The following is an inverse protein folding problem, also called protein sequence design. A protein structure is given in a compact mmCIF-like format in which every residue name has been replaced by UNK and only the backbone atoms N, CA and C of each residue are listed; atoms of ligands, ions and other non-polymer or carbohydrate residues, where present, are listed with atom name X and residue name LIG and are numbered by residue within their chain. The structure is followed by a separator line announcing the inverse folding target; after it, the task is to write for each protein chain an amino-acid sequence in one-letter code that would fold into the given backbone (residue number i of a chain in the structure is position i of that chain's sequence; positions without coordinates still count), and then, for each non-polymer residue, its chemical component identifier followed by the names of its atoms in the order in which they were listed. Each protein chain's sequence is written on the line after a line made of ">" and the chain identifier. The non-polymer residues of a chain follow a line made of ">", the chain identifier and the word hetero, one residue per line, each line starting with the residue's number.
data_IF_409978569138
#
_entry.id   IF_409978569138
#
_cell.length_a   1.000
_cell.length_b   1.000
_cell.length_c   1.000
_cell.angle_alpha   90.00
_cell.angle_beta   90.00
_cell.angle_gamma   90.00
#
_symmetry.space_group_name_H-M   'P 1'
#
loop_
_entity.id
_entity.type
_entity.pdbx_description
1 polymer ?
#
# COMPACT_ATOMS: atom_id res chain seq x y z
N UNK A 1 8.60 -4.28 25.64
CA UNK A 1 8.10 -3.52 24.22
C UNK A 1 7.64 -4.15 22.91
N UNK A 2 6.80 -4.79 22.78
CA UNK A 2 6.22 -5.43 21.86
C UNK A 2 6.64 -4.92 19.92
N UNK A 3 7.58 -5.82 19.67
CA UNK A 3 8.03 -5.35 18.14
C UNK A 3 7.05 -5.89 17.62
N UNK A 4 7.13 -5.03 16.58
CA UNK A 4 5.86 -5.16 15.08
C UNK A 4 7.21 -5.78 13.97
N UNK A 5 8.32 -5.92 14.27
CA UNK A 5 9.05 -6.51 12.83
C UNK A 5 8.44 -7.75 12.48
N UNK A 6 7.95 -8.60 13.11
CA UNK A 6 7.07 -9.81 11.75
C UNK A 6 6.35 -9.02 11.51
N UNK A 7 5.37 -8.45 11.53
CA UNK A 7 4.30 -7.34 10.93
C UNK A 7 4.77 -6.98 9.99
N UNK A 8 5.74 -5.96 10.06
CA UNK A 8 6.74 -5.26 9.37
C UNK A 8 7.52 -6.37 7.96
N UNK A 9 7.48 -7.63 8.29
CA UNK A 9 8.29 -8.51 7.72
C UNK A 9 7.17 -9.19 6.31
N UNK A 10 6.49 -9.87 7.13
CA UNK A 10 4.84 -9.62 6.69
C UNK A 10 4.10 -8.56 5.39
N UNK A 11 4.15 -7.34 5.90
CA UNK A 11 3.85 -6.64 5.23
C UNK A 11 4.36 -6.82 3.93
N UNK A 12 6.46 -6.81 4.25
CA UNK A 12 7.14 -6.99 2.84
C UNK A 12 6.80 -8.14 1.83
N UNK A 13 5.89 -9.21 2.43
CA UNK A 13 6.28 -10.30 1.78
C UNK A 13 4.67 -10.45 1.36
N UNK A 14 3.91 -9.62 1.76
CA UNK A 14 2.35 -9.07 1.07
C UNK A 14 2.42 -8.28 -0.14
N UNK A 15 3.34 -7.16 -0.13
CA UNK A 15 3.78 -6.49 -1.08
C UNK A 15 4.90 -6.87 -2.43
N UNK A 16 5.30 -8.20 -2.14
CA UNK A 16 6.15 -8.53 -2.87
C UNK A 16 5.29 -9.68 -3.62
N UNK A 17 4.10 -9.88 -3.20
CA UNK A 17 3.05 -10.73 -4.22
C UNK A 17 2.26 -9.98 -4.56
N UNK A 18 2.10 -9.01 -4.19
CA UNK A 18 0.95 -7.83 -4.68
C UNK A 18 2.09 -7.28 -6.28
N UNK A 19 3.34 -7.31 -6.01
CA UNK A 19 4.08 -6.48 -7.18
C UNK A 19 3.78 -7.59 -8.26
N UNK A 20 3.89 -8.77 -8.12
CA UNK A 20 4.11 -10.00 -9.37
C UNK A 20 2.29 -9.31 -10.10
N UNK A 21 1.52 -9.62 -9.61
CA UNK A 21 0.42 -9.26 -10.30
C UNK A 21 0.30 -7.99 -10.81
N UNK A 22 0.61 -6.47 -9.72
CA UNK A 22 0.43 -5.47 -10.75
C UNK A 22 1.37 -5.47 -11.41
N UNK A 23 2.68 -5.48 -11.76
CA UNK A 23 3.22 -5.38 -12.59
C UNK A 23 3.17 -6.28 -13.36
N UNK A 24 2.51 -7.46 -13.55
CA UNK A 24 1.94 -8.25 -14.85
C UNK A 24 1.09 -7.43 -15.55
N UNK A 25 -0.03 -7.04 -15.14
CA UNK A 25 -1.36 -5.94 -15.04
C UNK A 25 -0.88 -5.22 -15.97
N UNK A 26 0.34 -3.91 -15.05
CA UNK A 26 0.55 -2.74 -15.73
C UNK A 26 1.22 -2.34 -16.82
N UNK A 27 0.15 -1.79 -18.00
CA UNK A 27 0.66 -1.70 -19.51
C UNK A 27 -0.08 -2.95 -20.19
N UNK A 28 -0.58 -4.17 -19.67
CA UNK A 28 -1.50 -5.12 -20.41
C UNK A 28 -2.60 -4.46 -21.19
N UNK A 29 -2.37 -5.21 -22.41
CA UNK A 29 -3.04 -4.86 -23.23
C UNK A 29 -4.65 -4.85 -23.17
N UNK A 30 -4.46 -6.27 -22.71
CA UNK A 30 -6.36 -7.16 -21.54
C UNK A 30 -6.40 -6.73 -21.09
N UNK A 31 -6.19 -5.61 -19.87
CA UNK A 31 -6.49 -4.95 -18.75
C UNK A 31 -7.93 -4.66 -18.97
N UNK A 32 -8.69 -4.85 -17.98
CA UNK A 32 -10.26 -4.45 -17.54
C UNK A 32 -10.17 -3.88 -16.89
N UNK A 33 -10.65 -2.66 -16.63
CA UNK A 33 -10.86 -1.52 -16.13
C UNK A 33 -12.40 -1.30 -16.31
N UNK A 34 -13.09 -0.73 -14.89
CA UNK A 34 -14.29 -0.18 -14.52
C UNK A 34 -15.02 0.65 -13.60
N UNK A 35 -15.75 1.37 -13.92
CA UNK A 35 -16.20 2.49 -13.41
C UNK A 35 -17.19 2.37 -11.66
N UNK A 36 -16.10 2.49 -10.48
CA UNK A 36 -17.41 2.56 -9.35
C UNK A 36 -18.16 3.54 -9.71
N UNK A 37 -19.53 3.36 -8.85
CA UNK A 37 -21.07 4.04 -8.42
C UNK A 37 -20.21 5.87 -8.27
N UNK A 38 -18.81 6.22 -7.39
CA UNK A 38 -18.63 7.19 -6.70
C UNK A 38 -17.54 7.89 -8.36
N UNK A 39 -17.16 7.31 -9.63
CA UNK A 39 -16.66 7.69 -10.82
C UNK A 39 -15.32 7.69 -10.63
N UNK A 40 -14.68 6.51 -9.22
CA UNK A 40 -13.11 6.28 -9.32
C UNK A 40 -13.48 4.64 -10.27
N UNK A 41 -11.79 4.48 -10.43
CA UNK A 41 -11.91 3.74 -11.68
C UNK A 41 -11.08 2.61 -10.36
N UNK A 42 -11.63 1.38 -11.06
CA UNK A 42 -11.03 -0.07 -10.39
C UNK A 42 -10.77 -0.98 -11.68
N UNK A 43 -9.58 -1.68 -11.63
CA UNK A 43 -9.16 -2.62 -12.78
C UNK A 43 -9.06 -4.36 -11.78
N UNK A 44 -8.70 -4.77 -12.58
CA UNK A 44 -8.70 -6.27 -12.55
C UNK A 44 -7.73 -6.90 -11.76
N UNK A 45 -6.83 -5.97 -11.92
CA UNK A 45 -5.18 -6.04 -11.40
C UNK A 45 -5.48 -5.25 -9.65
N UNK A 46 -6.42 -4.83 -9.52
CA UNK A 46 -6.69 -4.15 -7.80
C UNK A 46 -7.22 -5.30 -7.16
N UNK A 47 -8.96 -5.98 -7.85
CA UNK A 47 -9.05 -6.70 -6.75
C UNK A 47 -8.17 -8.27 -6.89
N UNK A 48 -7.83 -8.99 -8.16
CA UNK A 48 -6.85 -9.72 -8.02
C UNK A 48 -5.70 -9.85 -6.57
N UNK A 49 -5.22 -8.32 -6.82
CA UNK A 49 -3.97 -7.72 -5.76
C UNK A 49 -4.63 -8.30 -4.39
N UNK A 50 -6.01 -7.52 -3.81
CA UNK A 50 -6.91 -7.62 -3.07
C UNK A 50 -6.83 -9.00 -2.39
N UNK A 51 -7.38 -9.62 -3.01
CA UNK A 51 -8.16 -10.95 -2.78
C UNK A 51 -6.57 -12.04 -2.92
N UNK A 52 -5.37 -11.81 -3.19
CA UNK A 52 -4.10 -12.26 -2.65
C UNK A 52 -4.08 -12.21 -1.55
N UNK A 53 -4.16 -10.94 -0.97
CA UNK A 53 -3.24 -10.34 0.21
C UNK A 53 -4.37 -10.85 1.13
N UNK A 54 -5.48 -10.90 0.75
CA UNK A 54 -6.60 -11.16 1.94
C UNK A 54 -6.79 -13.11 2.55
N UNK A 55 -6.49 -13.39 1.59
CA UNK A 55 -5.93 -14.75 1.53
C UNK A 55 -4.66 -15.60 1.96
N UNK A 56 -3.47 -14.28 2.16
CA UNK A 56 -2.20 -14.34 2.72
C UNK A 56 -2.73 -14.46 4.04
N UNK A 57 -3.39 -12.97 4.28
CA UNK A 57 -3.49 -12.78 5.82
C UNK A 57 -4.38 -13.45 6.73
N UNK A 58 -5.74 -14.19 6.23
CA UNK A 58 -6.41 -15.64 6.79
C UNK A 58 -5.15 -16.50 7.04
N UNK A 59 -4.56 -16.53 6.74
CA UNK A 59 -3.36 -17.59 6.23
C UNK A 59 -2.51 -17.30 7.96
N UNK A 60 -1.64 -15.98 7.88
CA UNK A 60 -0.72 -15.82 8.74
C UNK A 60 -1.56 -15.33 10.03
N UNK A 61 -2.25 -14.46 9.73
CA UNK A 61 -3.17 -13.61 10.93
C UNK A 61 -5.00 -13.77 10.72
N UNK A 62 -5.26 -15.04 11.11
CA UNK A 62 -6.64 -15.46 11.08
C UNK A 62 -7.32 -14.95 12.43
N UNK A 63 -6.90 -13.95 13.29
CA UNK A 63 -7.54 -13.26 14.10
C UNK A 63 -7.68 -11.97 13.85
N UNK A 64 -7.13 -11.28 12.58
CA UNK A 64 -7.07 -9.77 12.56
C UNK A 64 -7.75 -9.60 11.81
N UNK A 65 -8.67 -8.55 11.54
CA UNK A 65 -9.71 -8.05 10.47
C UNK A 65 -8.71 -7.57 9.50
N UNK A 66 -9.31 -7.56 8.32
CA UNK A 66 -8.98 -6.43 6.83
C UNK A 66 -10.24 -5.68 6.63
N UNK A 67 -9.51 -4.71 6.15
CA UNK A 67 -10.29 -3.49 5.87
C UNK A 67 -9.58 -3.40 4.16
N UNK A 68 -10.34 -3.60 3.51
CA UNK A 68 -9.75 -3.13 1.75
C UNK A 68 -10.47 -2.50 1.04
N UNK A 69 -10.11 -1.72 0.10
CA UNK A 69 -10.48 -0.57 -0.78
C UNK A 69 -11.84 -0.99 -1.81
N UNK A 70 -11.11 -2.62 -2.35
CA UNK A 70 -12.50 -3.15 -2.98
C UNK A 70 -13.02 -4.17 -2.96
N UNK A 71 -13.16 -4.88 -1.68
CA UNK A 71 -13.86 -5.47 -0.94
C UNK A 71 -14.58 -5.30 0.26
N UNK A 72 -15.48 -5.85 1.08
CA UNK A 72 -16.08 -5.89 2.26
C UNK A 72 -14.92 -6.36 3.55
N UNK A 73 -14.93 -5.49 4.23
CA UNK A 73 -14.20 -5.81 5.19
C UNK A 73 -14.30 -7.17 6.46
N UNK A 74 -13.32 -8.08 6.72
CA UNK A 74 -13.56 -9.18 7.38
C UNK A 74 -13.13 -9.33 8.59
N UNK A 75 -13.31 -10.44 9.32
CA UNK A 75 -12.89 -10.44 10.95
C UNK A 75 -13.70 -9.05 11.65
N UNK A 76 -13.11 -9.28 13.10
CA UNK A 76 -13.23 -8.37 13.98
C UNK A 76 -12.31 -8.34 15.30
N UNK A 77 -11.10 -8.87 14.34
CA UNK A 77 -10.00 -8.58 15.40
C UNK A 77 -9.63 -6.73 15.79
N UNK A 78 -9.00 -6.57 16.75
CA UNK A 78 -8.71 -5.58 17.54
C UNK A 78 -7.94 -5.04 16.24
N UNK A 79 -6.99 -5.77 15.95
CA UNK A 79 -5.85 -5.49 14.78
C UNK A 79 -6.37 -5.32 13.79
N UNK A 80 -6.31 -4.69 12.44
CA UNK A 80 -6.58 -4.35 11.27
C UNK A 80 -5.67 -3.57 10.34
N UNK A 81 -5.56 -4.88 9.18
CA UNK A 81 -4.84 -4.56 8.21
C UNK A 81 -5.75 -4.29 7.41
N UNK A 82 -5.21 -2.57 7.00
CA UNK A 82 -5.73 -1.63 5.74
C UNK A 82 -4.84 -1.71 4.49
N UNK A 83 -5.72 -1.87 3.68
CA UNK A 83 -4.96 -2.78 2.13
C UNK A 83 -5.81 -1.33 0.97
N UNK A 84 -4.92 -0.88 0.49
CA UNK A 84 -5.26 -0.31 -0.71
C UNK A 84 -4.27 -0.86 -2.21
N UNK A 85 -5.19 -1.95 -3.07
CA UNK A 85 -4.00 -2.46 -3.73
C UNK A 85 -3.35 -1.63 -4.83
N UNK A 86 -3.75 -0.85 -5.46
CA UNK A 86 -3.34 0.25 -6.18
C UNK A 86 -3.80 1.57 -6.00
N UNK A 87 -3.01 2.45 -5.09
CA UNK A 87 -3.46 3.68 -4.96
C UNK A 87 -2.70 4.27 -6.27
N UNK A 88 -3.97 5.33 -6.64
CA UNK A 88 -3.74 5.94 -7.88
C UNK A 88 -3.81 5.18 -9.31
N UNK A 89 -5.09 3.86 -9.53
CA UNK A 89 -5.60 3.74 -10.31
C UNK A 89 -5.28 3.92 -11.64
N UNK A 90 -6.08 5.89 -11.64
CA UNK A 90 -5.71 6.97 -13.56
C UNK A 90 -4.58 6.60 -13.59
N UNK A 91 -3.58 6.68 -12.85
CA UNK A 91 -1.90 6.41 -13.10
C UNK A 91 -1.67 5.12 -13.74
N UNK A 92 -2.28 4.34 -12.95
CA UNK A 92 -1.96 2.41 -13.31
C UNK A 92 -2.74 2.34 -14.54
N UNK A 93 -3.97 2.52 -15.45
CA UNK A 93 -4.24 2.70 -16.38
C UNK A 93 -4.11 3.47 -17.08
N UNK A 94 -3.36 4.16 -17.44
CA UNK A 94 -3.04 5.34 -18.54
C UNK A 94 -1.20 4.91 -18.35
N UNK A 95 -1.09 3.97 -17.73
CA UNK A 95 0.16 3.44 -17.92
C UNK A 95 1.38 4.62 -17.33
N UNK A 96 1.41 5.23 -16.44
CA UNK A 96 2.08 6.52 -15.93
C UNK A 96 2.63 5.77 -14.66
N UNK A 97 3.51 5.71 -14.35
CA UNK A 97 4.54 4.56 -13.52
C UNK A 97 3.91 5.68 -11.87
N UNK A 98 3.28 6.52 -11.41
CA UNK A 98 3.15 6.83 -10.05
C UNK A 98 1.91 6.45 -9.69
N UNK A 99 2.14 4.98 -9.24
CA UNK A 99 0.85 4.26 -8.51
C UNK A 99 1.49 3.23 -7.48
N UNK A 100 1.26 3.38 -6.32
CA UNK A 100 1.67 2.40 -5.23
C UNK A 100 0.32 0.80 -4.88
N UNK A 101 1.00 -0.39 -4.15
CA UNK A 101 0.35 -0.66 -3.13
C UNK A 101 0.25 -0.05 -1.58
N UNK A 102 -0.49 0.22 -0.94
CA UNK A 102 -0.55 0.74 0.38
C UNK A 102 -0.97 -0.65 0.95
N UNK A 103 -0.07 -0.91 2.35
CA UNK A 103 -0.54 -2.12 3.44
C UNK A 103 -0.55 -1.09 5.06
N UNK A 104 -1.15 -0.92 5.37
CA UNK A 104 -1.02 -0.85 6.99
C UNK A 104 -1.29 -1.96 7.83
N UNK A 105 -1.05 -1.82 9.32
CA UNK A 105 -1.55 -2.34 10.22
C UNK A 105 -1.45 -1.36 11.34
N UNK A 106 -2.92 -1.39 11.90
CA UNK A 106 -3.14 -0.44 13.32
C UNK A 106 -4.07 -1.72 14.07
N UNK A 107 -3.03 -1.46 15.37
CA UNK A 107 -3.56 -2.17 16.41
C UNK A 107 -4.52 -1.08 17.43
N UNK A 108 -6.03 -1.52 17.83
CA UNK A 108 -6.44 -0.23 18.27
C UNK A 108 -6.87 1.04 17.60
N UNK A 109 -6.28 1.77 18.02
CA UNK A 109 -6.21 3.07 17.52
C UNK A 109 -5.24 3.58 17.11
N UNK A 110 -4.07 2.98 17.58
CA UNK A 110 -2.65 3.21 16.72
C UNK A 110 -1.76 2.54 15.39
N UNK A 111 -1.51 3.17 14.60
CA UNK A 111 -0.76 2.85 13.55
C UNK A 111 0.50 2.62 13.68
N UNK A 112 1.04 1.31 13.67
CA UNK A 112 2.24 0.39 13.90
C UNK A 112 2.71 -0.10 13.20
N UNK A 113 2.53 -0.47 11.82
CA UNK A 113 3.33 -0.71 10.68
C UNK A 113 2.66 0.53 9.80
N UNK A 114 3.39 0.42 8.56
CA UNK A 114 2.69 1.32 6.86
C UNK A 114 4.66 0.76 6.02
N UNK A 115 3.81 0.40 5.03
CA UNK A 115 4.27 0.58 3.78
C UNK A 115 3.70 1.07 2.57
N UNK A 116 4.54 1.28 1.69
CA UNK A 116 4.39 1.97 0.56
C UNK A 116 5.16 1.15 -0.39
N UNK A 117 4.86 1.01 -1.65
CA UNK A 117 5.26 -0.33 -2.29
C UNK A 117 5.08 0.31 -3.89
N UNK A 118 5.95 1.02 -4.29
CA UNK A 118 5.88 1.97 -5.69
C UNK A 118 6.49 1.04 -6.63
N UNK A 119 6.48 -0.68 -7.26
CA UNK A 119 6.74 -1.34 -7.92
C UNK A 119 7.76 -0.78 -9.43
N UNK A 120 6.77 0.18 -10.24
CA UNK A 120 7.03 0.91 -11.43
C UNK A 120 8.20 1.72 -10.97
N UNK A 121 8.40 2.20 -9.76
CA UNK A 121 10.07 3.21 -9.35
C UNK A 121 10.35 2.62 -8.87
N UNK A 122 10.63 0.77 -8.70
CA UNK A 122 11.64 0.80 -7.80
C UNK A 122 12.07 0.89 -6.51
N UNK A 123 10.84 0.94 -6.23
CA UNK A 123 11.14 1.88 -4.50
C UNK A 123 9.18 1.65 -3.46
N UNK A 124 10.44 1.31 -2.20
CA UNK A 124 9.28 1.15 -1.38
C UNK A 124 9.54 2.07 0.20
N UNK A 125 8.70 2.55 0.71
CA UNK A 125 8.70 3.11 1.85
C UNK A 125 8.23 2.52 3.15
N UNK A 126 8.74 2.43 4.46
CA UNK A 126 8.32 1.89 5.02
C UNK A 126 8.45 2.11 6.68
N UNK A 127 7.87 2.23 7.47
CA UNK A 127 7.87 2.55 9.05
C UNK A 127 7.52 1.20 9.64
N UNK A 128 7.87 1.11 11.36
CA UNK A 128 7.19 0.23 12.14
C UNK A 128 7.20 0.65 13.29
N UNK A 129 6.11 1.38 14.65
CA UNK A 129 6.65 1.68 15.81
C UNK A 129 7.65 1.22 16.31
N UNK A 130 8.53 1.86 16.69
CA UNK A 130 9.80 2.02 17.13
C UNK A 130 11.21 1.73 16.37
N UNK A 131 10.74 1.25 15.28
CA UNK A 131 12.08 1.30 14.19
C UNK A 131 11.86 2.09 13.07
N UNK A 132 11.84 3.13 13.26
CA UNK A 132 12.30 4.29 12.56
C UNK A 132 11.40 4.25 10.62
N UNK A 133 11.31 4.84 9.98
CA UNK A 133 11.23 5.28 8.86
C UNK A 133 12.72 4.97 7.90
N UNK A 134 12.21 4.64 6.83
CA UNK A 134 13.06 3.32 5.73
C UNK A 134 12.63 4.13 4.11
N UNK A 135 13.78 3.85 3.18
CA UNK A 135 13.07 3.90 1.75
C UNK A 135 14.30 3.22 1.48
N UNK A 136 13.95 1.94 0.42
CA UNK A 136 14.75 1.64 -0.64
C UNK A 136 13.86 0.43 -1.51
N UNK A 137 14.56 -0.59 -1.90
CA UNK A 137 14.29 -1.77 -2.84
C UNK A 137 14.08 -2.61 -1.99
N UNK A 138 14.19 -3.07 -0.88
CA UNK A 138 13.88 -4.33 0.27
C UNK A 138 14.33 -3.41 1.55
N UNK A 139 14.18 -4.50 2.35
CA UNK A 139 14.82 -4.09 4.03
C UNK A 139 16.26 -4.49 4.08
N UNK A 140 17.03 -5.41 2.90
CA UNK A 140 18.44 -5.03 2.80
C UNK A 140 19.27 -4.08 1.70
N UNK A 141 18.38 -3.72 0.96
CA UNK A 141 18.82 -2.51 0.45
C UNK A 141 18.17 -0.94 0.80
N UNK A 142 17.68 -0.63 2.22
CA UNK A 142 17.43 0.28 3.02
C UNK A 142 18.16 1.47 3.32
N UNK A 143 17.83 2.27 3.29
CA UNK A 143 18.13 3.60 4.25
C UNK A 143 17.34 4.23 4.76
N UNK A 144 17.37 4.83 6.39
CA UNK A 144 16.78 5.31 6.79
C UNK A 144 16.51 6.55 6.21
N UNK A 145 15.48 7.54 6.74
CA UNK A 145 14.85 8.71 5.99
C UNK A 145 14.36 8.85 7.23
N UNK A 146 13.91 10.46 7.45
CA UNK A 146 13.74 11.48 8.30
C UNK A 146 13.12 12.39 7.33
N UNK A 147 11.60 13.48 7.84
CA UNK A 147 11.35 14.77 7.44
C UNK A 147 12.27 15.21 7.50
N UNK A 148 12.09 16.29 6.18
CA UNK A 148 12.84 17.44 5.93
C UNK A 148 12.96 18.43 7.27
N UNK A 149 13.95 19.52 7.07
CA UNK A 149 13.98 21.06 8.45
C UNK A 149 13.01 21.79 7.98
N UNK A 150 12.49 21.62 7.18
CA UNK A 150 11.36 22.85 6.22
C UNK A 150 10.49 22.89 7.15
N UNK A 151 10.29 24.41 8.03
CA UNK A 151 9.82 25.01 9.10
C UNK A 151 8.72 26.14 9.01
N UNK A 152 8.99 26.32 7.55
CA UNK A 152 7.97 27.61 6.62
C UNK A 152 7.47 27.14 6.05
N UNK A 153 6.12 27.52 5.50
CA UNK A 153 5.37 27.41 4.75
C UNK A 153 6.14 27.76 3.09
N UNK A 154 6.57 29.02 3.53
CA UNK A 154 7.46 29.32 1.75
C UNK A 154 8.34 29.04 1.56
N UNK A 155 8.95 27.85 2.04
CA UNK A 155 9.82 26.97 1.80
C UNK A 155 9.43 26.06 1.51
N UNK A 156 8.52 25.27 1.57
CA UNK A 156 7.64 24.32 1.35
C UNK A 156 7.48 24.01 -0.22
N UNK A 157 7.64 22.57 -0.30
CA UNK A 157 7.05 22.12 -1.79
C UNK A 157 5.47 21.01 -1.54
N UNK A 158 4.98 21.32 -2.51
CA UNK A 158 4.28 20.23 -2.81
C UNK A 158 4.00 19.82 -4.13
N UNK A 159 3.28 18.48 -3.94
CA UNK A 159 3.35 17.43 -5.39
C UNK A 159 1.82 16.92 -5.36
N UNK A 160 0.80 17.26 -6.44
CA UNK A 160 0.08 16.87 -6.74
C UNK A 160 -1.01 16.08 -7.72
N UNK A 161 -1.53 15.19 -7.74
CA UNK A 161 -2.06 14.80 -9.10
C UNK A 161 -3.19 15.63 -9.89
N UNK A 162 -4.07 15.93 -8.65
CA UNK A 162 -5.57 16.40 -9.44
C UNK A 162 -6.16 17.49 -7.94
N UNK A 163 -6.42 18.83 -8.37
CA UNK A 163 -7.13 19.61 -7.46
C UNK A 163 -8.88 18.96 -7.66
N UNK A 164 -9.19 17.78 -8.52
CA UNK A 164 -10.70 17.19 -8.96
C UNK A 164 -10.80 15.77 -8.51
N UNK A 165 -9.97 15.28 -8.10
CA UNK A 165 -9.67 13.83 -7.81
C UNK A 165 -9.43 13.09 -6.79
N UNK A 166 -10.51 13.69 -5.42
CA UNK A 166 -10.18 13.25 -4.41
C UNK A 166 -11.60 12.75 -3.99
#
# INVERSE_FOLDING_TARGET
>A
MLTYDDDLRLAHVLADAAERITMTRFKAEDLRVESKPDLTLVSDADRATEELIRAQLGRTRPRDSVVGEELETTGHGQRRWIVDPIDGTHSFVRGVPVWATLIALVDGDDPVVGLVAAPALSRRWWAAKGSGTWSGRSLSAARQIRVSQVSSLSDASISYASLHSW
#
